data_IF_614280973527
#
_entry.id   IF_614280973527
#
_cell.length_a   1.000
_cell.length_b   1.000
_cell.length_c   1.000
_cell.angle_alpha   90.00
_cell.angle_beta   90.00
_cell.angle_gamma   90.00
#
_symmetry.space_group_name_H-M   'P 1'
#
loop_
_entity.id
_entity.type
_entity.pdbx_description
1 polymer ?
#
# COMPACT_ATOMS: atom_id res chain seq x y z
N UNK A 1 15.26 10.25 -34.91
CA UNK A 1 14.98 9.41 -33.07
C UNK A 1 14.53 7.90 -33.45
N UNK A 2 14.01 7.75 -34.78
CA UNK A 2 13.29 6.39 -34.64
C UNK A 2 14.01 5.40 -35.11
N UNK A 3 15.81 5.87 -35.18
CA UNK A 3 16.42 4.64 -35.78
C UNK A 3 17.15 3.83 -33.93
N UNK A 4 17.74 5.41 -33.01
CA UNK A 4 18.02 4.73 -31.73
C UNK A 4 17.10 4.31 -30.78
N UNK A 5 15.91 4.23 -30.98
CA UNK A 5 14.57 3.26 -30.53
C UNK A 5 14.58 2.19 -30.97
N UNK A 6 14.88 1.59 -32.25
CA UNK A 6 14.60 0.71 -32.90
C UNK A 6 15.94 -0.40 -32.23
N UNK A 7 16.85 0.16 -32.14
CA UNK A 7 18.55 -0.24 -31.65
C UNK A 7 18.12 -0.52 -30.28
N UNK A 8 17.87 -0.01 -29.16
CA UNK A 8 17.27 0.02 -28.00
C UNK A 8 16.22 -1.26 -27.78
N UNK A 9 15.25 -1.30 -28.65
CA UNK A 9 13.95 -2.12 -28.79
C UNK A 9 14.58 -3.61 -28.69
N UNK A 10 15.39 -3.30 -29.76
CA UNK A 10 16.09 -4.68 -30.32
C UNK A 10 17.22 -5.44 -29.47
N UNK A 11 18.11 -4.83 -28.36
CA UNK A 11 18.73 -4.95 -27.64
C UNK A 11 17.97 -5.28 -26.46
N UNK A 12 16.88 -5.11 -26.00
CA UNK A 12 16.11 -5.39 -24.75
C UNK A 12 15.32 -6.90 -25.40
N UNK A 13 14.78 -6.72 -26.74
CA UNK A 13 14.49 -8.04 -26.85
C UNK A 13 15.45 -9.37 -26.86
N UNK A 14 16.71 -9.20 -27.12
CA UNK A 14 17.35 -9.77 -27.30
C UNK A 14 18.41 -10.31 -26.03
N UNK A 15 18.31 -9.27 -25.01
CA UNK A 15 18.11 -9.81 -23.49
C UNK A 15 17.15 -10.30 -22.77
N UNK A 16 16.21 -10.50 -23.26
CA UNK A 16 15.22 -11.16 -23.04
C UNK A 16 14.92 -12.69 -23.53
N UNK A 17 15.74 -13.03 -24.61
CA UNK A 17 15.78 -14.42 -24.93
C UNK A 17 16.72 -15.36 -24.78
N UNK A 18 17.84 -14.74 -23.42
CA UNK A 18 18.59 -15.60 -23.65
C UNK A 18 18.50 -16.34 -21.85
N UNK A 19 17.56 -15.92 -21.49
CA UNK A 19 17.55 -16.11 -19.67
C UNK A 19 16.03 -17.38 -19.76
N UNK A 20 15.99 -18.40 -20.40
CA UNK A 20 14.75 -19.43 -20.36
C UNK A 20 15.59 -20.64 -20.06
N UNK A 21 15.76 -21.60 -18.89
CA UNK A 21 15.27 -22.42 -18.43
C UNK A 21 13.43 -22.63 -17.88
N UNK A 22 12.89 -23.22 -18.61
CA UNK A 22 11.57 -23.86 -18.72
C UNK A 22 11.73 -24.38 -17.30
N UNK A 23 10.81 -23.62 -16.02
CA UNK A 23 10.49 -24.70 -14.91
C UNK A 23 8.90 -23.61 -15.03
N UNK A 24 7.82 -23.81 -15.01
CA UNK A 24 6.86 -22.93 -14.34
C UNK A 24 6.29 -21.95 -13.33
N UNK A 25 7.25 -20.79 -13.81
CA UNK A 25 6.82 -19.44 -13.19
C UNK A 25 5.28 -19.24 -12.94
N UNK A 26 3.91 -20.67 -12.44
CA UNK A 26 3.07 -19.26 -12.88
C UNK A 26 3.20 -17.89 -12.33
N UNK A 27 2.71 -17.10 -13.81
CA UNK A 27 3.07 -15.58 -13.60
C UNK A 27 1.88 -15.46 -12.98
N UNK A 28 2.41 -14.42 -11.66
CA UNK A 28 1.42 -14.34 -10.66
C UNK A 28 0.53 -13.20 -10.64
N UNK A 29 -0.27 -12.87 -11.33
CA UNK A 29 -1.01 -12.02 -11.97
C UNK A 29 -1.44 -10.99 -10.72
N UNK A 30 -1.32 -9.98 -9.85
CA UNK A 30 -1.43 -9.53 -8.59
C UNK A 30 -2.60 -8.19 -9.51
N UNK A 31 -3.74 -8.34 -8.68
CA UNK A 31 -4.89 -7.38 -9.19
C UNK A 31 -5.09 -6.29 -8.02
N UNK A 32 -4.85 -5.01 -8.50
CA UNK A 32 -5.18 -4.36 -7.46
C UNK A 32 -6.48 -3.17 -7.38
N UNK A 33 -7.23 -3.98 -6.37
CA UNK A 33 -8.82 -3.41 -6.20
C UNK A 33 -8.72 -1.74 -5.52
N UNK A 34 -9.78 -1.17 -5.65
CA UNK A 34 -10.10 -0.49 -5.16
C UNK A 34 -11.06 -0.41 -3.54
N UNK A 35 -10.81 0.30 -2.46
CA UNK A 35 -11.82 0.60 -1.45
C UNK A 35 -11.94 1.88 -1.19
N UNK A 36 -13.31 2.54 -0.61
CA UNK A 36 -13.53 3.59 -0.71
C UNK A 36 -13.78 4.05 1.00
N UNK A 37 -13.15 4.53 1.89
CA UNK A 37 -13.54 5.33 3.34
C UNK A 37 -14.37 6.26 3.67
N UNK A 38 -15.27 6.81 3.83
CA UNK A 38 -16.10 7.70 3.65
C UNK A 38 -17.43 8.00 2.56
N UNK A 39 -17.84 9.16 3.15
CA UNK A 39 -17.49 10.79 3.47
C UNK A 39 -17.37 10.45 4.56
N UNK A 40 -16.37 10.60 5.52
CA UNK A 40 -16.94 11.06 7.24
C UNK A 40 -16.80 12.82 7.11
N UNK A 41 -18.21 12.71 8.31
CA UNK A 41 -18.02 14.63 8.20
C UNK A 41 -18.51 14.89 9.76
N UNK A 42 -17.53 15.69 10.39
CA UNK A 42 -17.52 16.24 11.55
C UNK A 42 -17.51 17.71 11.51
N UNK A 43 -18.86 18.09 12.57
CA UNK A 43 -19.18 19.34 12.32
C UNK A 43 -18.80 19.80 14.17
N UNK A 44 -17.80 21.16 13.86
CA UNK A 44 -16.95 21.48 14.86
C UNK A 44 -17.90 22.50 15.57
N UNK A 45 -17.81 23.34 17.14
CA UNK A 45 -18.05 23.74 17.87
C UNK A 45 -18.75 25.12 17.32
N UNK A 46 -18.12 25.58 16.64
CA UNK A 46 -18.33 27.09 15.68
C UNK A 46 -19.31 26.61 14.43
N UNK A 47 -19.43 25.03 14.04
CA UNK A 47 -20.38 25.46 13.03
C UNK A 47 -19.69 24.90 11.63
N UNK A 48 -18.50 25.02 11.52
CA UNK A 48 -17.79 25.04 10.62
C UNK A 48 -17.85 23.08 10.43
N UNK A 49 -17.56 22.59 9.19
CA UNK A 49 -17.83 21.29 8.89
C UNK A 49 -16.55 20.74 7.95
N UNK A 50 -15.73 19.62 8.59
CA UNK A 50 -14.75 18.93 8.29
C UNK A 50 -15.40 17.79 7.77
N UNK A 51 -14.63 17.80 6.20
CA UNK A 51 -15.45 16.11 4.99
C UNK A 51 -13.94 15.34 5.18
N UNK A 52 -13.74 14.82 5.73
CA UNK A 52 -12.47 13.45 4.71
C UNK A 52 -13.14 12.61 3.78
N UNK A 53 -12.36 12.56 2.72
CA UNK A 53 -12.59 10.84 2.32
C UNK A 53 -11.38 10.44 2.17
N UNK A 54 -11.11 8.99 1.80
CA UNK A 54 -10.01 8.01 1.52
C UNK A 54 -10.02 6.93 0.71
N UNK A 55 -9.47 6.84 -0.23
CA UNK A 55 -9.23 5.77 -1.62
C UNK A 55 -8.46 5.52 -0.78
N UNK A 56 -8.48 4.00 -1.26
CA UNK A 56 -7.38 3.20 -0.81
C UNK A 56 -7.70 1.83 -2.10
N UNK A 57 -5.94 1.65 -2.54
CA UNK A 57 -5.91 1.17 -3.46
C UNK A 57 -4.76 -0.16 -2.63
N UNK A 58 -5.30 -1.73 -2.92
CA UNK A 58 -4.18 -2.61 -2.52
C UNK A 58 -4.34 -3.92 -3.59
N UNK A 59 -3.26 -4.38 -3.19
CA UNK A 59 -3.33 -5.91 -3.98
C UNK A 59 -4.19 -6.76 -3.75
N UNK A 60 -4.92 -7.77 -4.23
CA UNK A 60 -5.77 -8.56 -3.75
C UNK A 60 -4.63 -9.94 -3.19
N UNK A 61 -3.37 -9.96 -3.55
CA UNK A 61 -2.16 -11.16 -2.99
C UNK A 61 -1.30 -10.22 -3.03
N UNK A 62 -1.21 -11.13 -1.84
CA UNK A 62 0.12 -10.32 -1.07
C UNK A 62 1.36 -12.02 -1.70
N UNK A 63 2.56 -11.56 -1.42
CA UNK A 63 3.62 -12.61 -1.61
C UNK A 63 4.58 -12.35 -0.59
N UNK A 64 5.34 -13.37 0.49
CA UNK A 64 5.93 -13.62 1.13
C UNK A 64 7.57 -14.47 0.73
N UNK A 65 8.32 -13.92 0.64
CA UNK A 65 9.53 -14.49 -0.03
C UNK A 65 10.82 -14.39 0.86
N UNK A 66 10.80 -14.30 2.12
CA UNK A 66 11.52 -13.63 3.38
C UNK A 66 11.24 -12.37 4.05
N UNK A 67 11.87 -12.53 4.98
CA UNK A 67 11.71 -11.69 6.12
C UNK A 67 12.35 -10.16 5.67
N UNK A 68 12.90 -9.97 4.65
CA UNK A 68 14.14 -8.92 4.22
C UNK A 68 13.06 -8.12 3.17
N UNK A 69 12.11 -9.05 2.38
CA UNK A 69 11.06 -8.93 1.48
C UNK A 69 9.79 -7.83 2.13
N UNK A 70 9.30 -7.08 1.94
CA UNK A 70 8.02 -6.27 1.78
C UNK A 70 7.04 -7.35 1.23
N UNK A 71 5.65 -7.06 1.65
CA UNK A 71 4.10 -8.31 1.22
C UNK A 71 3.91 -8.09 0.19
N UNK A 72 4.05 -6.16 0.25
CA UNK A 72 3.21 -5.35 -0.97
C UNK A 72 2.90 -3.78 -0.42
N UNK A 73 2.74 -3.28 -1.14
CA UNK A 73 2.27 -1.98 -1.07
C UNK A 73 0.92 -1.43 -0.71
N UNK A 74 0.32 -0.45 -0.46
CA UNK A 74 -0.83 0.05 -0.31
C UNK A 74 -0.79 1.54 -0.98
N UNK A 75 -1.86 2.14 -1.05
CA UNK A 75 -1.64 3.27 -1.85
C UNK A 75 -2.91 4.07 -1.23
N UNK A 76 -2.64 5.24 -0.68
CA UNK A 76 -3.99 6.03 -0.27
C UNK A 76 -3.91 7.03 -0.86
N UNK A 77 -5.35 7.85 -1.15
CA UNK A 77 -5.38 9.38 -1.64
C UNK A 77 -6.65 9.39 -0.62
N UNK A 78 -6.04 10.37 -0.12
CA UNK A 78 -6.61 11.44 1.27
C UNK A 78 -7.45 12.75 0.74
N UNK A 79 -8.59 12.99 0.84
CA UNK A 79 -9.46 14.23 0.36
C UNK A 79 -10.39 14.93 1.56
N UNK A 80 -9.63 16.18 1.89
CA UNK A 80 -10.30 16.85 2.59
C UNK A 80 -10.93 18.42 2.97
N UNK A 81 -12.05 18.45 2.99
CA UNK A 81 -12.88 19.36 2.56
C UNK A 81 -11.89 21.00 3.56
N UNK A 82 -11.00 20.49 4.13
CA UNK A 82 -9.97 21.60 5.05
C UNK A 82 -8.98 22.45 4.17
N UNK A 83 -8.64 23.85 4.46
CA UNK A 83 -7.63 24.58 3.32
C UNK A 83 -6.33 24.67 4.54
N UNK A 84 -6.99 24.89 5.64
CA UNK A 84 -5.56 24.78 7.12
C UNK A 84 -3.98 23.84 7.21
N UNK A 85 -3.78 23.78 7.71
CA UNK A 85 -2.35 22.96 7.90
C UNK A 85 -3.21 21.37 8.28
N UNK A 86 -3.13 20.33 7.80
CA UNK A 86 -3.31 19.06 8.77
C UNK A 86 -2.14 18.09 8.35
N UNK A 87 -2.13 17.13 9.91
CA UNK A 87 -1.62 16.05 9.52
C UNK A 87 -2.04 14.68 9.95
N UNK A 88 -1.57 13.57 9.48
CA UNK A 88 -1.95 12.14 9.40
C UNK A 88 -0.87 11.25 9.64
N UNK A 89 -1.59 10.13 10.27
CA UNK A 89 -1.16 8.31 10.14
C UNK A 89 -2.17 7.92 9.57
N UNK A 90 -1.77 7.26 8.38
CA UNK A 90 -2.23 6.02 8.27
C UNK A 90 -1.58 4.94 7.96
N UNK A 91 -2.33 3.63 8.63
CA UNK A 91 -2.18 2.58 9.47
C UNK A 91 -2.64 1.59 8.43
N UNK A 92 -1.91 0.44 8.10
CA UNK A 92 -2.60 -1.09 7.39
C UNK A 92 -2.15 -1.99 8.14
N UNK A 93 -3.16 -2.84 8.79
CA UNK A 93 -2.76 -4.38 9.35
C UNK A 93 -3.32 -5.06 8.46
N UNK A 94 -2.31 -6.68 8.19
CA UNK A 94 -3.12 -7.75 7.89
C UNK A 94 -2.67 -8.79 8.56
N UNK A 95 -4.29 -8.99 8.97
CA UNK A 95 -4.49 -10.09 10.01
C UNK A 95 -5.10 -10.95 9.44
N UNK A 96 -5.10 -12.71 10.03
CA UNK A 96 -5.86 -13.89 9.68
C UNK A 96 -6.85 -13.47 9.84
N UNK A 97 -7.92 -14.02 9.05
CA UNK A 97 -9.65 -14.07 8.82
C UNK A 97 -10.01 -14.34 10.44
N UNK A 98 -11.72 -13.66 10.73
CA UNK A 98 -12.15 -13.36 12.35
C UNK A 98 -11.44 -13.35 13.31
N UNK A 99 -10.67 -12.25 13.07
CA UNK A 99 -10.12 -10.87 14.37
C UNK A 99 -11.42 -9.56 14.14
N UNK A 100 -10.90 -8.81 15.04
CA UNK A 100 -11.64 -7.97 15.43
C UNK A 100 -10.57 -6.61 15.09
N UNK A 101 -10.57 -5.56 14.96
CA UNK A 101 -9.57 -4.46 15.17
C UNK A 101 -10.15 -3.66 16.34
N UNK A 102 -9.49 -3.39 17.37
CA UNK A 102 -9.74 -2.56 18.57
C UNK A 102 -9.23 -1.01 17.64
N UNK A 103 -10.46 -0.30 17.73
CA UNK A 103 -9.94 1.05 17.22
C UNK A 103 -9.38 1.92 17.56
N UNK A 104 -8.79 1.81 19.03
CA UNK A 104 -8.54 2.73 19.95
C UNK A 104 -7.06 2.30 19.61
N UNK A 105 -6.59 1.33 19.77
CA UNK A 105 -4.88 0.75 19.52
C UNK A 105 -4.28 0.58 18.46
N UNK A 106 -5.45 -0.17 17.26
CA UNK A 106 -5.44 -0.38 16.13
C UNK A 106 -4.28 -2.01 16.33
N UNK A 107 -5.10 -2.76 16.64
CA UNK A 107 -4.26 -3.91 16.99
C UNK A 107 -5.89 -5.38 17.34
N UNK A 108 -5.07 -6.24 16.83
CA UNK A 108 -6.06 -7.61 16.95
C UNK A 108 -6.83 -7.62 18.18
N UNK A 109 -7.81 -7.88 18.28
CA UNK A 109 -8.57 -8.52 19.85
C UNK A 109 -9.13 -9.62 19.31
N UNK A 110 -9.90 -10.00 20.43
CA UNK A 110 -10.69 -11.44 20.70
C UNK A 110 -11.90 -11.57 19.68
N UNK A 111 -12.06 -12.49 19.10
CA UNK A 111 -13.16 -12.83 18.42
C UNK A 111 -14.13 -14.12 19.14
N UNK A 112 -15.65 -13.84 19.18
CA UNK A 112 -16.39 -14.80 19.33
C UNK A 112 -16.65 -16.06 18.96
N UNK A 113 -16.04 -16.60 18.43
CA UNK A 113 -15.55 -17.70 17.38
C UNK A 113 -13.87 -17.65 17.49
N UNK A 114 -13.43 -17.71 18.23
CA UNK A 114 -11.50 -17.36 18.62
C UNK A 114 -11.46 -18.85 19.20
N UNK A 115 -11.74 -19.39 19.36
CA UNK A 115 -11.19 -21.03 20.15
C UNK A 115 -10.50 -21.65 19.54
N UNK A 116 -11.05 -21.52 18.27
CA UNK A 116 -9.82 -22.64 17.00
C UNK A 116 -9.00 -21.76 16.08
N UNK A 117 -7.80 -22.07 16.43
CA UNK A 117 -6.49 -21.96 15.74
C UNK A 117 -6.21 -20.44 15.20
N UNK A 118 -5.43 -19.42 16.42
CA UNK A 118 -5.07 -18.27 16.52
C UNK A 118 -4.93 -17.51 14.86
N UNK A 119 -4.97 -16.23 15.27
CA UNK A 119 -4.77 -15.49 14.74
C UNK A 119 -3.81 -14.12 15.52
N UNK A 120 -2.72 -14.39 13.96
CA UNK A 120 -1.75 -13.55 14.54
C UNK A 120 -1.97 -12.19 13.78
N UNK A 121 -1.06 -11.09 13.79
CA UNK A 121 -0.74 -10.32 12.61
C UNK A 121 0.27 -10.63 11.50
N UNK A 122 -0.18 -10.89 10.45
CA UNK A 122 0.78 -11.18 9.19
C UNK A 122 1.69 -10.33 8.82
N UNK A 123 0.89 -9.09 8.89
CA UNK A 123 2.20 -7.77 8.27
C UNK A 123 1.43 -6.21 8.54
N UNK A 124 2.27 -5.76 9.51
CA UNK A 124 2.12 -4.00 9.68
C UNK A 124 2.38 -3.06 8.44
N UNK A 125 2.22 -2.09 8.20
CA UNK A 125 2.66 -1.02 7.85
C UNK A 125 2.12 0.35 8.17
N UNK A 126 3.04 1.07 9.27
CA UNK A 126 2.38 2.88 9.27
C UNK A 126 3.37 3.48 8.43
N UNK A 127 2.52 4.65 7.84
CA UNK A 127 3.24 5.78 7.26
C UNK A 127 2.77 6.80 8.06
N UNK A 128 3.98 7.31 9.40
CA UNK A 128 3.77 8.63 10.03
C UNK A 128 4.56 9.43 9.36
N UNK A 129 4.20 10.72 8.99
CA UNK A 129 5.07 11.51 8.03
C UNK A 129 4.77 12.74 9.05
N UNK A 130 5.38 13.02 10.63
CA UNK A 130 5.47 13.97 10.90
C UNK A 130 6.76 14.69 10.09
N UNK A 131 6.60 15.30 9.32
CA UNK A 131 7.95 16.32 8.99
C UNK A 131 6.94 17.81 8.75
N UNK A 132 6.12 18.29 9.61
CA UNK A 132 5.11 19.31 9.19
C UNK A 132 4.08 19.10 8.95
N UNK A 133 2.47 19.80 9.27
CA UNK A 133 1.58 20.04 8.86
C UNK A 133 1.45 20.13 7.29
N UNK A 134 0.91 19.50 6.72
CA UNK A 134 0.18 19.73 5.01
C UNK A 134 -0.58 21.12 5.33
N UNK A 135 -0.48 21.33 3.87
CA UNK A 135 -1.14 22.34 3.09
C UNK A 135 -1.14 21.38 2.39
N UNK A 136 -3.38 21.69 2.32
CA UNK A 136 -3.88 21.50 1.03
C UNK A 136 -4.89 20.29 1.28
N UNK A 137 -5.84 19.94 0.55
CA UNK A 137 -7.05 19.28 0.39
C UNK A 137 -7.01 18.11 -0.23
N UNK A 138 -6.18 17.69 -0.71
CA UNK A 138 -5.61 16.13 -1.59
C UNK A 138 -4.22 15.86 -0.82
N UNK A 139 -3.77 14.77 -0.40
CA UNK A 139 -2.74 13.93 -0.27
C UNK A 139 -2.42 13.02 -0.83
N UNK A 140 -1.29 12.05 -1.26
CA UNK A 140 -1.64 10.78 -1.82
C UNK A 140 -0.34 10.32 -0.88
N UNK A 141 -0.33 8.72 -0.50
CA UNK A 141 0.39 8.12 0.56
C UNK A 141 0.72 7.05 -0.04
N UNK A 142 1.69 6.57 0.38
CA UNK A 142 2.23 4.66 -0.29
C UNK A 142 2.53 3.71 1.24
N UNK A 143 2.50 3.11 1.44
CA UNK A 143 2.57 2.18 2.71
C UNK A 143 3.03 0.82 2.54
N UNK A 144 4.26 0.75 2.28
CA UNK A 144 5.25 -0.64 2.42
C UNK A 144 4.70 -1.54 3.54
N UNK A 145 3.88 -2.79 3.22
CA UNK A 145 3.94 -3.57 4.32
C UNK A 145 5.04 -4.82 4.57
N UNK A 146 5.22 -4.61 5.62
CA UNK A 146 6.43 -5.66 6.47
C UNK A 146 5.64 -6.77 7.01
N UNK A 147 6.09 -8.02 6.86
CA UNK A 147 6.24 -9.23 7.07
C UNK A 147 6.19 -9.34 8.72
N UNK A 148 5.20 -10.26 9.11
CA UNK A 148 5.41 -10.32 10.66
C UNK A 148 5.48 -11.98 11.00
N UNK A 149 6.20 -12.14 12.21
CA UNK A 149 6.87 -13.73 12.38
C UNK A 149 5.89 -14.94 12.07
N UNK A 150 4.84 -14.72 12.31
CA UNK A 150 4.31 -16.22 11.93
C UNK A 150 4.33 -16.74 10.58
N UNK A 151 4.53 -15.89 9.61
CA UNK A 151 4.72 -16.75 8.15
C UNK A 151 6.16 -17.03 8.17
N UNK A 152 7.33 -16.34 8.73
CA UNK A 152 8.62 -17.11 8.67
C UNK A 152 8.68 -18.39 8.90
N UNK A 153 8.30 -18.93 10.12
CA UNK A 153 8.08 -20.63 9.37
C UNK A 153 6.99 -21.62 8.91
N UNK A 154 6.01 -20.58 8.22
CA UNK A 154 4.99 -21.52 7.38
C UNK A 154 5.53 -21.90 6.29
N UNK A 155 4.83 -23.23 6.17
CA UNK A 155 4.88 -23.96 4.31
C UNK A 155 4.33 -23.29 3.69
N UNK A 156 5.60 -23.01 2.31
CA UNK A 156 4.39 -23.28 1.28
C UNK A 156 3.27 -23.19 0.53
N UNK A 157 2.73 -22.05 0.63
CA UNK A 157 1.28 -22.41 0.42
C UNK A 157 0.29 -21.06 0.17
N UNK A 158 -0.76 -20.93 -0.30
CA UNK A 158 -2.12 -20.13 -0.42
C UNK A 158 -2.57 -20.08 1.12
N UNK A 159 -2.80 -19.05 1.53
CA UNK A 159 -3.35 -18.81 2.69
C UNK A 159 -4.39 -17.58 2.54
N UNK A 160 -5.44 -17.09 3.57
CA UNK A 160 -6.32 -15.89 3.58
C UNK A 160 -6.09 -15.00 4.33
N UNK A 161 -6.16 -14.08 4.36
CA UNK A 161 -5.74 -13.02 5.38
C UNK A 161 -7.01 -11.87 4.87
N UNK A 162 -7.01 -10.86 5.80
CA UNK A 162 -7.87 -9.37 6.00
C UNK A 162 -6.84 -8.27 6.03
N UNK A 163 -7.61 -7.25 5.40
CA UNK A 163 -6.77 -5.72 4.94
C UNK A 163 -7.67 -5.00 6.35
N UNK A 164 -6.92 -4.44 7.30
CA UNK A 164 -7.42 -3.91 8.23
C UNK A 164 -7.13 -1.94 7.90
N UNK A 165 -7.55 -1.23 7.70
CA UNK A 165 -7.05 0.18 7.26
C UNK A 165 -7.50 1.17 8.30
N UNK A 166 -6.78 2.18 8.96
CA UNK A 166 -6.74 3.19 9.52
C UNK A 166 -6.11 4.64 9.43
N UNK A 167 -7.04 5.69 9.13
CA UNK A 167 -6.51 7.13 8.95
C UNK A 167 -7.03 7.47 10.45
N UNK A 168 -5.57 8.53 10.95
CA UNK A 168 -5.89 9.12 12.19
C UNK A 168 -5.52 10.79 11.85
N UNK A 169 -5.80 11.97 11.88
CA UNK A 169 -5.93 13.01 10.81
C UNK A 169 -6.27 13.97 11.99
N UNK A 170 -5.27 15.27 12.67
CA UNK A 170 -5.85 16.19 12.77
C UNK A 170 -5.07 17.50 11.89
N UNK A 171 -6.17 18.26 12.73
CA UNK A 171 -6.49 19.40 11.56
C UNK A 171 -6.07 20.58 12.38
N UNK A 172 -5.04 21.91 11.65
CA UNK A 172 -5.08 23.07 12.35
C UNK A 172 -5.35 23.83 11.90
N UNK A 173 -5.59 25.22 12.21
CA UNK A 173 -5.51 26.33 12.00
C UNK A 173 -4.59 27.42 11.60
N UNK A 174 -4.75 28.56 11.03
CA UNK A 174 -3.26 29.14 10.02
C UNK A 174 -1.78 29.61 11.10
N UNK A 175 -2.77 29.42 12.35
CA UNK A 175 -1.93 29.92 13.77
C UNK A 175 -0.99 28.50 13.65
N UNK A 176 -1.26 28.03 13.60
CA UNK A 176 -0.55 26.50 13.84
C UNK A 176 -1.11 25.65 15.47
N UNK A 177 -2.26 26.38 15.93
CA UNK A 177 -3.11 25.82 17.04
C UNK A 177 -3.53 25.03 16.43
N UNK A 178 -3.73 23.51 17.33
CA UNK A 178 -4.64 22.82 16.58
C UNK A 178 -6.37 22.78 17.07
N UNK A 179 -7.08 22.26 15.95
CA UNK A 179 -8.64 22.12 16.23
C UNK A 179 -9.17 21.92 17.13
N UNK A 180 -9.77 22.06 18.29
CA UNK A 180 -10.75 21.53 19.21
C UNK A 180 -11.70 20.52 18.84
N UNK A 181 -11.28 19.51 18.94
CA UNK A 181 -12.66 18.61 18.47
C UNK A 181 -12.46 18.08 16.82
N UNK A 182 -11.53 19.11 16.36
CA UNK A 182 -11.16 18.53 14.46
C UNK A 182 -10.45 17.27 14.49
N UNK A 183 -9.94 16.34 15.13
CA UNK A 183 -9.66 14.78 15.32
C UNK A 183 -10.74 14.41 14.73
N UNK A 184 -10.02 13.44 13.05
CA UNK A 184 -10.82 12.49 12.08
C UNK A 184 -10.49 11.49 12.67
N UNK A 185 -11.03 10.50 12.70
CA UNK A 185 -10.65 8.81 13.23
C UNK A 185 -11.32 7.94 12.25
N UNK A 186 -11.01 7.28 11.18
CA UNK A 186 -11.78 6.83 9.99
C UNK A 186 -10.70 5.08 9.95
N UNK A 187 -11.86 4.49 10.16
CA UNK A 187 -11.16 2.59 10.03
C UNK A 187 -11.88 1.76 9.57
N UNK A 188 -11.27 0.65 8.88
CA UNK A 188 -12.40 -0.55 8.46
C UNK A 188 -12.43 -1.43 9.77
N UNK A 189 -13.59 -1.89 10.25
CA UNK A 189 -13.79 -3.00 10.98
C UNK A 189 -13.90 -4.26 10.28
N UNK A 190 -13.99 -5.29 10.94
CA UNK A 190 -14.04 -6.94 10.78
C UNK A 190 -15.08 -6.86 9.84
N UNK A 191 -16.57 -6.30 9.60
CA UNK A 191 -17.28 -6.56 8.43
C UNK A 191 -17.14 -5.74 7.08
N UNK A 192 -16.31 -4.77 7.01
CA UNK A 192 -15.90 -3.93 5.92
C UNK A 192 -14.00 -4.16 5.65
N UNK A 193 -13.93 -4.80 6.05
CA UNK A 193 -12.41 -4.94 6.15
C UNK A 193 -12.66 -6.19 4.44
N UNK A 194 -11.40 -5.73 3.54
CA UNK A 194 -11.76 -6.72 2.29
C UNK A 194 -10.59 -7.92 2.83
N UNK A 195 -11.05 -9.20 2.22
CA UNK A 195 -9.84 -10.23 2.04
C UNK A 195 -9.31 -10.41 1.33
N UNK A 196 -8.33 -10.83 1.48
CA UNK A 196 -6.64 -10.55 0.66
C UNK A 196 -5.97 -12.04 0.43
N UNK A 197 -5.75 -12.67 -0.58
CA UNK A 197 -4.48 -14.22 -0.45
C UNK A 197 -3.50 -13.74 -0.31
N UNK A 198 -2.94 -14.53 1.09
CA UNK A 198 -1.47 -14.76 1.14
C UNK A 198 -0.36 -15.80 0.22
N UNK A 199 0.43 -15.16 -0.54
CA UNK A 199 1.16 -16.75 -1.01
C UNK A 199 2.19 -16.49 0.00
N UNK A 200 3.13 -18.06 0.28
CA UNK A 200 3.77 -18.06 0.95
C UNK A 200 4.96 -18.70 0.04
N UNK A 201 6.16 -18.29 -0.35
CA UNK A 201 6.84 -18.66 -1.22
C UNK A 201 8.40 -19.10 -0.18
N UNK A 202 8.63 -20.24 0.31
CA UNK A 202 9.44 -20.72 0.55
C UNK A 202 10.50 -21.37 -0.81
N UNK A 203 11.95 -20.64 -0.87
CA UNK A 203 12.79 -21.63 -2.58
C UNK A 203 13.14 -22.38 -1.93
N UNK A 204 13.39 -23.53 -1.80
CA UNK A 204 13.82 -24.61 -1.36
C UNK A 204 15.61 -24.74 -1.69
N UNK A 205 16.05 -24.45 -0.06
CA UNK A 205 17.15 -24.21 -0.04
C UNK A 205 18.40 -24.68 -1.22
N UNK A 206 18.42 -24.32 -2.11
CA UNK A 206 19.22 -24.33 -3.04
C UNK A 206 20.02 -23.36 -3.67
N UNK A 207 20.83 -23.26 -2.72
CA UNK A 207 22.52 -22.23 -3.72
C UNK A 207 22.15 -21.11 -4.78
N UNK A 208 22.37 -19.62 -4.11
CA UNK A 208 23.29 -18.86 -5.25
C UNK A 208 22.31 -17.70 -5.14
N UNK A 209 22.66 -16.56 -4.69
CA UNK A 209 23.03 -15.45 -4.82
C UNK A 209 22.46 -14.28 -6.05
N UNK A 210 22.35 -15.09 -6.86
CA UNK A 210 22.18 -14.17 -8.27
C UNK A 210 20.91 -14.33 -9.01
N UNK A 211 19.94 -14.96 -8.83
CA UNK A 211 18.32 -15.14 -9.08
C UNK A 211 17.55 -13.75 -8.07
N UNK A 212 18.26 -13.51 -7.06
CA UNK A 212 17.40 -12.42 -6.56
C UNK A 212 17.77 -10.72 -6.66
N UNK A 213 19.22 -10.28 -7.29
CA UNK A 213 19.44 -9.63 -7.68
C UNK A 213 19.24 -9.16 -8.93
N UNK A 214 18.82 -9.95 -9.88
CA UNK A 214 17.93 -9.98 -11.04
C UNK A 214 16.54 -9.73 -11.01
N UNK A 215 15.54 -10.14 -10.27
CA UNK A 215 14.27 -9.49 -9.70
C UNK A 215 14.15 -8.17 -9.96
N UNK A 216 15.15 -8.06 -8.83
CA UNK A 216 15.04 -6.48 -8.39
C UNK A 216 15.77 -5.66 -8.90
N UNK A 217 16.53 -5.95 -9.94
CA UNK A 217 17.32 -4.70 -11.10
C UNK A 217 16.01 -4.73 -12.08
N UNK A 218 15.19 -5.93 -12.43
CA UNK A 218 13.74 -5.67 -13.33
C UNK A 218 13.04 -5.14 -12.78
N UNK A 219 12.45 -5.15 -11.50
CA UNK A 219 11.28 -3.97 -10.90
C UNK A 219 11.82 -2.97 -11.01
N UNK A 220 12.91 -2.82 -10.33
CA UNK A 220 13.52 -1.67 -9.94
C UNK A 220 13.39 -0.54 -11.56
N UNK A 221 13.85 -1.54 -12.52
CA UNK A 221 14.07 -1.23 -13.92
C UNK A 221 12.41 -0.59 -14.77
N UNK A 222 11.35 -1.04 -14.36
CA UNK A 222 10.55 -1.29 -14.78
C UNK A 222 9.41 -0.07 -13.79
N UNK A 223 9.74 -0.17 -12.90
CA UNK A 223 9.28 1.39 -11.80
C UNK A 223 9.90 2.42 -12.44
N UNK A 224 11.32 2.56 -12.39
CA UNK A 224 11.80 3.75 -12.85
C UNK A 224 12.10 3.81 -14.54
N UNK A 225 10.96 3.20 -15.26
CA UNK A 225 10.64 3.17 -17.13
C UNK A 225 9.35 4.05 -16.89
N UNK A 226 8.72 2.99 -15.73
CA UNK A 226 7.34 3.86 -15.96
C UNK A 226 7.13 5.49 -15.11
N UNK A 227 8.02 5.66 -14.26
CA UNK A 227 8.30 6.81 -13.91
C UNK A 227 8.64 7.66 -15.01
N UNK A 228 9.82 7.51 -15.48
CA UNK A 228 10.14 8.62 -16.74
C UNK A 228 9.29 8.71 -17.63
N UNK A 229 8.45 7.47 -18.23
CA UNK A 229 7.73 7.60 -19.13
C UNK A 229 6.96 8.86 -18.97
N UNK A 230 6.14 8.38 -17.74
CA UNK A 230 4.84 9.48 -16.97
C UNK A 230 5.28 10.70 -16.63
N UNK A 231 6.56 11.00 -16.66
CA UNK A 231 7.04 12.42 -16.26
C UNK A 231 6.94 12.73 -17.93
N UNK A 232 7.60 12.21 -19.28
CA UNK A 232 7.68 12.58 -20.04
C UNK A 232 6.10 12.81 -21.15
N UNK A 233 5.20 12.05 -20.69
CA UNK A 233 4.01 12.53 -20.98
C UNK A 233 3.38 13.48 -20.55
N UNK A 234 3.58 13.68 -19.40
CA UNK A 234 2.88 15.00 -18.61
C UNK A 234 3.79 16.15 -18.87
N UNK A 235 4.74 16.03 -19.32
CA UNK A 235 6.10 17.26 -19.42
C UNK A 235 5.38 17.77 -20.79
N UNK A 236 5.09 16.83 -21.99
CA UNK A 236 4.53 16.94 -23.45
C UNK A 236 3.10 17.48 -23.38
N UNK A 237 2.13 17.13 -22.43
CA UNK A 237 0.81 17.49 -22.83
C UNK A 237 1.19 18.89 -22.08
N UNK A 238 1.95 19.41 -20.93
CA UNK A 238 2.28 20.94 -20.40
C UNK A 238 2.42 21.76 -21.17
N UNK A 239 3.92 21.21 -22.06
CA UNK A 239 4.36 22.11 -23.47
C UNK A 239 3.55 22.59 -24.34
N UNK A 240 2.27 21.20 -24.65
CA UNK A 240 1.60 21.30 -25.31
C UNK A 240 0.20 22.48 -25.13
N UNK A 241 -0.18 23.17 -23.91
CA UNK A 241 -1.04 23.45 -23.25
C UNK A 241 -0.80 25.01 -23.48
N UNK A 242 0.75 25.52 -22.98
CA UNK A 242 1.38 26.45 -23.08
C UNK A 242 2.08 26.98 -24.25
N UNK A 243 1.59 26.77 -25.33
CA UNK A 243 2.10 27.13 -26.84
C UNK A 243 0.68 27.03 -27.92
#
# INVERSE_FOLDING_TARGET
MHRVAAVLALLLIAKLAVVAPVQAAERLEVKIYHAELGPFIQTLADGRRIMVKIDVYFPDTLVYRGPEEGLGTVNFTITANWTGPWDGIVTVQVVDPGYHIDPTTFKPVESVNAWAEGGDTVGTGALHIASGAYMGSVRNMTVVLRPHERYFTAPSGEYTAQYFFKARLAFFKPDGSKVLGGDVNIYTDSETAPMVKLIVVKEPEAGGDNRLASSIALNAGIAAAVVAIGYAVVEHLVRRKRG
#
